data_IF_035697595877
#
_entry.id   IF_035697595877
#
_cell.length_a   1.000
_cell.length_b   1.000
_cell.length_c   1.000
_cell.angle_alpha   90.00
_cell.angle_beta   90.00
_cell.angle_gamma   90.00
#
_symmetry.space_group_name_H-M   'P 1'
#
loop_
_entity.id
_entity.type
_entity.pdbx_description
1 polymer ?
#
# COMPACT_ATOMS: atom_id res chain seq x y z
N UNK A 1 9.35 -50.27 -4.36
CA UNK A 1 10.31 -50.97 -5.03
C UNK A 1 9.85 -49.69 -6.39
N UNK A 2 10.75 -48.88 -6.82
CA UNK A 2 10.02 -48.18 -7.94
C UNK A 2 11.04 -48.23 -9.13
N UNK A 3 11.58 -48.93 -8.70
CA UNK A 3 13.06 -48.40 -10.10
C UNK A 3 13.21 -49.43 -10.89
N UNK A 4 12.19 -50.68 -11.10
CA UNK A 4 12.11 -51.77 -12.10
C UNK A 4 10.89 -51.86 -13.07
N UNK A 5 9.56 -51.33 -12.55
CA UNK A 5 8.50 -51.30 -13.75
C UNK A 5 8.32 -50.17 -14.75
N UNK A 6 8.19 -50.55 -15.66
CA UNK A 6 7.99 -49.24 -16.53
C UNK A 6 6.47 -48.67 -16.46
N UNK A 7 5.69 -49.07 -15.44
CA UNK A 7 4.88 -48.25 -15.31
C UNK A 7 4.37 -47.84 -14.32
N UNK A 8 5.26 -47.36 -13.65
CA UNK A 8 5.08 -46.87 -12.15
C UNK A 8 5.70 -45.44 -12.13
N UNK A 9 4.71 -45.05 -12.13
CA UNK A 9 4.58 -43.17 -11.59
C UNK A 9 4.57 -42.43 -10.38
N UNK A 10 5.45 -41.50 -9.52
CA UNK A 10 5.65 -40.78 -8.53
C UNK A 10 4.47 -39.56 -8.99
N UNK A 11 3.18 -38.74 -8.34
CA UNK A 11 2.66 -37.94 -8.48
C UNK A 11 3.04 -36.99 -7.12
N UNK A 12 3.06 -35.64 -7.52
CA UNK A 12 3.28 -34.44 -6.33
C UNK A 12 1.94 -34.81 -5.59
N UNK A 13 2.00 -34.86 -4.39
CA UNK A 13 0.61 -34.11 -3.39
C UNK A 13 -0.94 -33.49 -3.76
N UNK A 14 -0.08 -32.31 -4.43
CA UNK A 14 -0.88 -31.36 -4.64
C UNK A 14 -1.80 -31.38 -5.85
N UNK A 15 -0.66 -32.29 -6.64
CA UNK A 15 -1.93 -32.86 -7.89
C UNK A 15 -2.81 -34.05 -7.61
N UNK A 16 -2.29 -35.14 -7.04
CA UNK A 16 -3.26 -36.11 -6.33
C UNK A 16 -4.48 -35.78 -5.52
N UNK A 17 -4.19 -34.84 -4.37
CA UNK A 17 -4.76 -34.84 -3.27
C UNK A 17 -6.91 -34.58 -3.99
N UNK A 18 -6.90 -33.38 -5.12
CA UNK A 18 -7.56 -33.17 -5.58
C UNK A 18 -8.36 -33.64 -6.54
N UNK A 19 -7.67 -34.80 -6.76
CA UNK A 19 -8.42 -35.97 -7.90
C UNK A 19 -8.53 -37.56 -7.19
N UNK A 20 -8.34 -37.34 -5.80
CA UNK A 20 -8.60 -38.60 -5.23
C UNK A 20 -7.40 -39.64 -5.57
N UNK A 21 -6.61 -39.02 -5.65
CA UNK A 21 -5.32 -40.49 -6.59
C UNK A 21 -4.74 -40.72 -5.32
N UNK A 22 -4.35 -41.83 -4.97
CA UNK A 22 -3.69 -42.42 -4.05
C UNK A 22 -2.56 -43.60 -4.44
N UNK A 23 -2.16 -44.31 -3.77
CA UNK A 23 -0.93 -45.25 -4.00
C UNK A 23 -1.91 -46.53 -4.44
N UNK A 24 -1.63 -46.57 -5.78
CA UNK A 24 -2.11 -47.57 -5.95
C UNK A 24 -3.32 -47.41 -7.11
N UNK A 25 -3.60 -45.95 -6.97
CA UNK A 25 -4.38 -45.77 -8.59
C UNK A 25 -3.84 -45.90 -10.01
N UNK A 26 -4.33 -45.86 -10.81
CA UNK A 26 -4.11 -46.18 -12.47
C UNK A 26 -4.12 -44.50 -12.72
N UNK A 27 -3.53 -44.41 -13.67
CA UNK A 27 -3.63 -42.77 -14.33
C UNK A 27 -3.32 -43.14 -15.54
N UNK A 28 -4.13 -42.70 -16.52
CA UNK A 28 -3.96 -42.99 -17.96
C UNK A 28 -2.64 -41.41 -18.51
N UNK A 29 -2.05 -41.71 -19.29
CA UNK A 29 -1.29 -40.99 -19.47
C UNK A 29 -1.23 -40.69 -21.34
N UNK A 30 -1.34 -39.81 -21.92
CA UNK A 30 -1.20 -39.47 -23.35
C UNK A 30 0.62 -39.68 -24.05
N UNK A 31 0.62 -40.67 -24.71
CA UNK A 31 2.31 -41.13 -24.91
C UNK A 31 2.32 -40.47 -26.48
N UNK A 32 3.31 -40.33 -26.99
CA UNK A 32 3.48 -40.50 -28.56
C UNK A 32 2.85 -41.71 -29.20
N UNK A 33 2.71 -42.65 -28.33
CA UNK A 33 2.55 -43.60 -29.58
C UNK A 33 0.80 -44.72 -28.72
N UNK A 34 0.42 -43.59 -28.20
CA UNK A 34 -1.29 -43.33 -28.17
C UNK A 34 -1.14 -43.77 -26.34
N UNK A 35 -2.69 -43.73 -25.68
CA UNK A 35 -2.82 -43.81 -24.64
C UNK A 35 -2.26 -45.31 -23.81
N UNK A 36 -1.65 -44.86 -22.55
CA UNK A 36 -1.51 -45.84 -21.40
C UNK A 36 -1.31 -45.79 -20.30
N UNK A 37 -1.90 -46.83 -19.81
CA UNK A 37 -2.04 -47.18 -18.14
C UNK A 37 -1.01 -46.90 -17.23
N UNK A 38 -0.76 -46.02 -16.13
CA UNK A 38 0.51 -46.09 -15.18
C UNK A 38 -0.10 -46.10 -14.26
N UNK A 39 0.64 -46.91 -13.09
CA UNK A 39 0.46 -47.17 -11.62
C UNK A 39 0.94 -46.05 -10.34
N UNK A 40 0.03 -45.31 -10.04
CA UNK A 40 0.71 -44.73 -8.93
C UNK A 40 1.60 -45.40 -7.79
N UNK A 41 2.48 -45.30 -7.81
CA UNK A 41 3.62 -46.37 -6.90
C UNK A 41 3.88 -45.02 -5.52
N UNK A 42 3.70 -43.45 -5.39
CA UNK A 42 3.92 -43.37 -4.27
C UNK A 42 3.53 -41.64 -4.76
N UNK A 43 3.93 -40.80 -3.55
CA UNK A 43 3.57 -39.22 -3.63
C UNK A 43 4.35 -38.41 -3.05
N UNK A 44 4.61 -37.67 -4.08
CA UNK A 44 5.99 -37.02 -3.28
C UNK A 44 5.58 -35.54 -3.04
N UNK A 45 6.28 -35.07 -2.05
CA UNK A 45 5.99 -33.67 -1.44
C UNK A 45 6.56 -32.83 -2.90
N UNK A 46 5.92 -31.92 -2.63
CA UNK A 46 6.09 -31.02 -4.75
C UNK A 46 6.86 -29.73 -3.58
N UNK A 47 8.79 -30.38 -3.52
CA UNK A 47 9.36 -29.67 -3.13
C UNK A 47 10.12 -28.94 -4.76
N UNK A 48 10.89 -27.38 -4.38
CA UNK A 48 11.80 -27.14 -5.56
C UNK A 48 10.66 -26.89 -6.95
N UNK A 49 11.32 -27.26 -7.88
CA UNK A 49 10.46 -27.46 -9.31
C UNK A 49 9.08 -27.92 -9.51
N UNK A 50 8.77 -28.66 -8.51
CA UNK A 50 7.94 -29.48 -8.62
C UNK A 50 6.61 -28.61 -7.98
N UNK A 51 7.12 -27.69 -7.55
CA UNK A 51 6.08 -26.30 -7.06
C UNK A 51 5.08 -25.38 -8.66
N UNK A 52 6.73 -24.98 -9.23
CA UNK A 52 6.51 -23.83 -10.65
C UNK A 52 5.46 -24.38 -11.68
N UNK A 53 5.44 -25.67 -11.57
CA UNK A 53 4.44 -26.03 -12.95
C UNK A 53 3.33 -26.61 -12.02
N UNK A 54 2.67 -25.74 -10.73
CA UNK A 54 1.15 -26.03 -10.25
C UNK A 54 1.14 -27.18 -9.58
N UNK A 55 2.31 -28.25 -9.72
CA UNK A 55 2.10 -29.42 -9.05
C UNK A 55 1.70 -30.59 -10.48
N UNK A 56 1.80 -30.67 -11.71
CA UNK A 56 1.86 -31.17 -12.70
C UNK A 56 3.11 -31.56 -13.09
N UNK A 57 4.04 -32.56 -12.29
CA UNK A 57 4.67 -33.58 -12.75
C UNK A 57 4.30 -34.36 -12.48
N UNK A 58 4.82 -35.36 -13.27
CA UNK A 58 5.06 -36.68 -13.36
C UNK A 58 6.83 -37.31 -13.36
N UNK A 59 6.65 -38.29 -12.19
CA UNK A 59 8.07 -38.72 -11.89
C UNK A 59 8.17 -40.21 -12.17
N UNK A 60 9.50 -40.68 -13.31
CA UNK A 60 8.76 -42.28 -13.46
C UNK A 60 10.59 -42.10 -13.67
N UNK A 61 11.04 -44.01 -14.45
CA UNK A 61 12.79 -44.03 -14.01
C UNK A 61 12.93 -43.97 -15.45
N UNK A 62 14.33 -43.25 -15.53
CA UNK A 62 14.32 -43.17 -17.07
C UNK A 62 14.62 -43.98 -18.24
N UNK A 63 14.86 -45.28 -17.63
CA UNK A 63 14.31 -46.54 -18.73
C UNK A 63 12.90 -46.19 -18.82
N UNK A 64 11.73 -46.50 -18.35
CA UNK A 64 10.58 -46.26 -18.29
C UNK A 64 10.86 -44.98 -19.10
N UNK A 65 11.02 -44.19 -18.58
CA UNK A 65 10.49 -42.38 -19.75
C UNK A 65 10.96 -42.80 -21.16
N UNK A 66 12.11 -43.52 -21.33
CA UNK A 66 12.72 -43.76 -22.89
C UNK A 66 11.95 -44.61 -23.69
N UNK A 67 11.20 -45.94 -22.91
CA UNK A 67 10.46 -46.70 -23.83
C UNK A 67 8.99 -46.00 -23.62
N UNK A 68 8.53 -44.84 -23.35
CA UNK A 68 7.14 -44.63 -23.04
C UNK A 68 6.81 -43.35 -23.96
N UNK A 69 8.04 -42.41 -23.85
CA UNK A 69 7.38 -40.97 -23.82
C UNK A 69 8.52 -40.78 -25.11
N UNK A 70 9.86 -41.28 -25.43
CA UNK A 70 10.89 -40.90 -26.13
C UNK A 70 11.91 -41.77 -27.14
N UNK A 71 12.70 -42.02 -27.25
CA UNK A 71 13.30 -43.04 -28.11
C UNK A 71 14.92 -43.37 -27.03
N UNK A 72 15.01 -44.66 -26.93
CA UNK A 72 16.47 -44.52 -25.99
C UNK A 72 18.13 -43.95 -26.35
N UNK A 73 18.19 -42.84 -25.37
CA UNK A 73 19.42 -42.46 -25.70
C UNK A 73 19.06 -40.51 -25.96
N UNK A 74 17.90 -40.17 -25.72
CA UNK A 74 17.11 -39.04 -26.42
C UNK A 74 17.42 -38.40 -25.30
N UNK A 75 17.93 -37.71 -24.18
CA UNK A 75 17.98 -36.82 -23.04
C UNK A 75 17.92 -35.40 -23.17
N UNK A 76 16.73 -34.32 -23.25
CA UNK A 76 16.59 -33.33 -23.35
C UNK A 76 17.39 -32.46 -22.20
N UNK A 77 17.74 -32.97 -20.83
CA UNK A 77 18.28 -32.36 -20.25
C UNK A 77 18.74 -32.93 -18.79
N UNK A 78 19.57 -32.79 -18.16
CA UNK A 78 20.73 -32.96 -16.97
C UNK A 78 20.98 -32.33 -16.41
N UNK A 79 20.19 -32.59 -15.02
CA UNK A 79 20.86 -31.49 -13.73
C UNK A 79 22.29 -32.21 -13.11
N UNK A 80 22.85 -31.13 -13.64
CA UNK A 80 24.20 -31.15 -12.07
C UNK A 80 24.00 -30.82 -10.86
N UNK A 81 24.01 -31.40 -9.67
CA UNK A 81 24.22 -30.42 -8.62
C UNK A 81 25.60 -30.67 -7.95
N UNK A 82 26.37 -29.66 -8.24
CA UNK A 82 27.07 -28.89 -7.49
C UNK A 82 27.47 -29.41 -5.96
N UNK A 83 28.73 -29.67 -5.25
CA UNK A 83 29.16 -29.94 -4.35
C UNK A 83 29.23 -28.66 -3.48
N UNK A 84 28.70 -28.37 -2.00
CA UNK A 84 28.38 -26.50 -1.27
C UNK A 84 29.33 -26.23 -1.12
N UNK A 85 30.65 -26.91 -0.96
CA UNK A 85 32.09 -26.60 -1.19
C UNK A 85 33.05 -25.70 -2.36
N UNK A 86 32.18 -25.66 -3.44
CA UNK A 86 32.30 -25.43 -4.88
C UNK A 86 31.86 -24.35 -5.70
N UNK A 87 32.16 -23.22 -6.14
CA UNK A 87 31.65 -22.21 -7.05
C UNK A 87 30.86 -22.91 -8.32
N UNK A 88 29.48 -22.57 -7.99
CA UNK A 88 28.99 -22.71 -9.33
C UNK A 88 29.40 -22.51 -10.47
N UNK A 89 30.24 -21.06 -10.46
CA UNK A 89 30.11 -20.40 -12.09
C UNK A 89 31.53 -20.60 -12.60
N UNK A 90 32.56 -21.44 -11.69
CA UNK A 90 33.47 -21.88 -11.77
C UNK A 90 33.22 -23.71 -12.69
N UNK A 91 32.38 -24.15 -11.95
CA UNK A 91 32.03 -25.67 -12.70
C UNK A 91 31.81 -25.60 -13.73
N UNK A 92 30.54 -24.58 -13.87
CA UNK A 92 29.62 -23.76 -15.30
C UNK A 92 31.04 -24.00 -16.33
N UNK A 93 32.10 -23.03 -16.31
CA UNK A 93 32.95 -22.93 -17.68
C UNK A 93 33.50 -24.07 -17.30
N UNK A 94 34.12 -25.04 -16.72
CA UNK A 94 34.83 -26.13 -16.82
C UNK A 94 33.76 -27.20 -17.35
N UNK A 95 32.35 -27.50 -17.04
CA UNK A 95 31.56 -28.06 -18.15
C UNK A 95 31.01 -27.49 -19.35
N UNK A 96 31.30 -26.24 -19.11
CA UNK A 96 31.08 -25.56 -20.91
C UNK A 96 32.31 -25.75 -21.66
N UNK A 97 33.76 -26.45 -21.73
CA UNK A 97 34.83 -26.31 -22.27
C UNK A 97 34.93 -27.84 -22.04
N UNK A 98 34.42 -28.60 -21.39
CA UNK A 98 34.29 -30.11 -21.64
C UNK A 98 32.86 -30.50 -22.33
N UNK A 99 32.15 -30.08 -23.21
CA UNK A 99 31.17 -30.47 -23.58
C UNK A 99 31.19 -30.01 -25.04
N UNK A 100 30.13 -31.10 -25.72
CA UNK A 100 30.46 -30.59 -27.60
C UNK A 100 29.53 -29.49 -28.02
N UNK A 101 30.05 -29.00 -29.14
CA UNK A 101 29.19 -27.71 -29.43
C UNK A 101 27.68 -28.02 -29.87
N UNK A 102 26.68 -27.16 -29.55
CA UNK A 102 25.56 -27.64 -29.91
C UNK A 102 24.74 -27.78 -28.01
N UNK A 103 25.45 -28.18 -27.09
CA UNK A 103 25.18 -27.96 -25.68
C UNK A 103 25.19 -26.70 -25.00
N UNK A 104 23.34 -26.76 -24.38
CA UNK A 104 23.94 -25.10 -23.27
C UNK A 104 23.93 -25.69 -21.82
N UNK A 105 25.00 -25.32 -21.60
CA UNK A 105 25.31 -25.40 -19.93
C UNK A 105 24.69 -23.51 -18.96
N UNK A 106 23.65 -24.44 -18.43
CA UNK A 106 22.89 -22.54 -17.97
C UNK A 106 23.10 -22.92 -16.40
N UNK A 107 23.30 -21.69 -15.67
CA UNK A 107 23.24 -21.92 -14.24
C UNK A 107 21.88 -21.83 -13.61
N UNK A 108 21.52 -22.42 -12.80
CA UNK A 108 20.08 -22.09 -11.89
C UNK A 108 19.87 -20.50 -11.47
N UNK A 109 21.57 -19.92 -11.18
CA UNK A 109 21.41 -19.05 -10.60
C UNK A 109 21.39 -17.43 -11.59
N UNK A 110 21.32 -17.74 -13.22
CA UNK A 110 20.99 -16.80 -14.01
C UNK A 110 19.71 -16.57 -14.11
N UNK A 111 18.58 -17.83 -14.08
CA UNK A 111 17.14 -17.37 -14.05
C UNK A 111 16.56 -16.63 -12.97
N UNK A 112 17.02 -17.06 -11.64
CA UNK A 112 17.14 -16.50 -10.55
C UNK A 112 17.39 -15.19 -9.99
N UNK A 113 18.65 -14.54 -10.83
CA UNK A 113 18.98 -13.66 -10.51
C UNK A 113 18.53 -12.65 -11.34
N UNK A 114 17.76 -13.17 -12.44
CA UNK A 114 16.87 -12.06 -13.30
C UNK A 114 15.86 -11.73 -12.51
N UNK A 115 14.76 -12.80 -12.31
CA UNK A 115 13.75 -12.88 -11.41
C UNK A 115 13.68 -11.45 -10.16
N UNK A 116 14.97 -11.76 -9.36
CA UNK A 116 15.60 -11.35 -8.52
C UNK A 116 15.91 -9.66 -8.97
N UNK A 117 16.33 -9.57 -10.15
CA UNK A 117 16.47 -8.22 -11.16
C UNK A 117 15.33 -7.34 -11.14
N UNK A 118 14.31 -8.19 -12.16
CA UNK A 118 12.93 -7.34 -12.09
C UNK A 118 11.98 -7.15 -10.57
N UNK A 119 12.23 -8.02 -9.89
CA UNK A 119 11.89 -7.64 -8.89
C UNK A 119 11.85 -6.25 -8.05
N UNK A 120 13.20 -6.07 -7.57
CA UNK A 120 14.47 -4.97 -6.99
C UNK A 120 13.66 -4.04 -7.97
N UNK A 121 13.68 -3.51 -9.53
CA UNK A 121 13.04 -2.92 -10.11
C UNK A 121 11.87 -2.15 -9.82
N UNK A 122 10.70 -3.82 -10.06
CA UNK A 122 9.78 -3.33 -9.75
C UNK A 122 9.65 -2.45 -7.61
N UNK A 123 10.62 -2.79 -6.83
CA UNK A 123 10.49 -2.75 -5.62
C UNK A 123 10.77 -1.12 -5.77
N UNK A 124 11.99 -0.75 -6.26
CA UNK A 124 12.64 0.64 -6.20
C UNK A 124 11.27 1.88 -7.07
N UNK A 125 11.06 1.10 -7.98
CA UNK A 125 9.90 1.62 -8.10
C UNK A 125 8.56 2.60 -7.62
N UNK A 126 8.18 1.01 -6.57
CA UNK A 126 7.25 1.27 -5.56
C UNK A 126 7.37 2.32 -4.82
N UNK A 127 9.22 2.07 -4.12
CA UNK A 127 9.64 3.02 -2.98
C UNK A 127 9.61 4.50 -3.98
N UNK A 128 9.66 4.72 -4.66
CA UNK A 128 10.09 6.08 -5.44
C UNK A 128 8.17 6.62 -5.58
N UNK A 129 7.25 5.82 -5.73
CA UNK A 129 5.68 6.56 -5.65
C UNK A 129 5.71 6.77 -4.24
N UNK A 130 6.07 5.59 -3.36
CA UNK A 130 5.73 5.72 -1.93
C UNK A 130 6.30 7.18 -1.54
N UNK A 131 7.56 7.56 -1.91
CA UNK A 131 7.63 8.71 -1.52
C UNK A 131 7.07 10.01 -2.15
N UNK A 132 6.57 9.68 -3.03
CA UNK A 132 5.88 10.70 -3.81
C UNK A 132 4.54 11.46 -3.06
N UNK A 133 4.15 10.18 -2.60
CA UNK A 133 2.50 9.89 -1.91
C UNK A 133 2.97 10.59 -0.52
N UNK A 134 3.93 10.36 0.27
CA UNK A 134 4.35 10.42 1.69
C UNK A 134 4.55 11.98 1.26
N UNK A 135 5.18 12.63 0.37
CA UNK A 135 5.56 13.77 0.56
C UNK A 135 4.04 14.91 0.32
N UNK A 136 3.27 14.18 -0.51
CA UNK A 136 2.30 14.76 -0.99
C UNK A 136 1.23 14.89 0.40
N UNK A 137 0.78 13.38 1.14
CA UNK A 137 0.37 13.37 2.45
C UNK A 137 1.52 14.38 3.37
N UNK A 138 2.56 14.91 3.24
CA UNK A 138 3.40 15.94 4.66
C UNK A 138 2.72 17.23 3.78
N UNK A 139 2.34 17.77 2.75
CA UNK A 139 1.96 18.81 2.11
C UNK A 139 0.99 19.15 2.76
N UNK A 140 -0.13 17.65 2.61
CA UNK A 140 -1.29 18.44 2.96
C UNK A 140 -1.81 18.15 4.48
N UNK A 141 -1.38 17.57 4.97
CA UNK A 141 -0.92 17.65 6.98
C UNK A 141 -0.72 19.32 7.09
N UNK A 142 0.52 19.70 6.57
CA UNK A 142 1.20 20.74 6.74
C UNK A 142 0.15 22.17 6.36
N UNK A 143 -0.67 21.90 5.36
CA UNK A 143 -1.43 22.90 4.64
C UNK A 143 -2.56 23.33 6.13
N UNK A 144 -3.53 21.61 6.14
CA UNK A 144 -4.67 21.35 7.12
C UNK A 144 -4.05 22.13 8.67
N UNK A 145 -2.79 21.43 9.38
CA UNK A 145 -2.65 22.15 10.51
C UNK A 145 -2.13 23.59 10.10
N UNK A 146 -1.82 24.24 9.33
CA UNK A 146 -1.30 25.98 9.32
C UNK A 146 -2.75 26.02 9.69
N UNK A 147 -3.83 25.94 8.78
CA UNK A 147 -5.32 26.43 9.23
C UNK A 147 -5.82 26.45 10.15
N UNK A 148 -5.83 25.43 10.60
CA UNK A 148 -6.47 25.12 12.44
C UNK A 148 -5.58 26.28 13.28
N UNK A 149 -4.28 26.01 13.30
CA UNK A 149 -3.68 26.76 13.95
C UNK A 149 -3.60 28.04 14.25
N UNK A 150 -3.81 28.55 12.70
CA UNK A 150 -4.16 30.05 12.38
C UNK A 150 -5.77 30.44 13.15
N UNK A 151 -6.68 29.65 12.76
CA UNK A 151 -7.88 29.60 13.69
C UNK A 151 -7.99 29.65 15.12
N UNK A 152 -6.73 29.22 15.52
CA UNK A 152 -6.64 28.99 17.05
C UNK A 152 -5.77 29.83 17.90
N UNK A 153 -5.43 30.92 17.03
CA UNK A 153 -4.69 32.21 17.11
C UNK A 153 -4.99 32.58 18.40
N UNK A 154 -6.27 33.52 18.75
CA UNK A 154 -6.69 33.51 20.16
C UNK A 154 -6.68 32.49 20.91
N UNK A 155 -6.39 31.42 21.18
CA UNK A 155 -5.90 30.48 22.61
C UNK A 155 -4.99 30.73 22.78
N UNK A 156 -3.92 30.88 21.83
CA UNK A 156 -2.40 30.76 21.91
C UNK A 156 -2.28 32.21 22.45
N UNK A 157 -2.99 33.08 21.97
CA UNK A 157 -2.82 34.56 22.68
C UNK A 157 -3.23 34.67 23.95
N UNK A 158 -4.27 33.87 24.48
CA UNK A 158 -4.54 33.86 25.94
C UNK A 158 -4.01 32.77 26.90
N UNK A 159 -2.70 31.60 26.29
CA UNK A 159 -2.04 31.16 26.77
C UNK A 159 -0.79 31.83 27.04
N UNK A 160 -0.63 32.82 26.13
CA UNK A 160 0.91 33.44 26.14
C UNK A 160 0.84 34.84 27.00
N UNK A 161 -0.77 35.36 27.72
CA UNK A 161 -0.86 36.53 28.76
C UNK A 161 -0.94 35.90 29.72
N UNK A 162 -1.10 34.66 30.05
CA UNK A 162 -0.69 34.18 31.59
C UNK A 162 0.58 33.65 31.84
N UNK A 163 1.74 34.15 30.49
CA UNK A 163 3.22 34.15 30.83
C UNK A 163 3.66 32.89 30.39
N UNK A 164 2.82 31.69 29.97
CA UNK A 164 3.53 31.04 29.03
C UNK A 164 4.64 31.21 27.88
N UNK A 165 5.66 30.57 27.89
CA UNK A 165 6.87 30.85 26.83
C UNK A 165 6.70 30.21 25.80
N UNK A 166 6.89 30.91 24.25
CA UNK A 166 6.67 30.25 23.39
C UNK A 166 6.97 28.82 22.70
N UNK A 167 8.04 28.53 23.79
CA UNK A 167 8.59 27.16 23.17
C UNK A 167 7.96 25.91 24.16
N UNK A 168 6.62 26.38 25.31
CA UNK A 168 6.00 25.58 26.24
C UNK A 168 5.02 25.47 25.44
N UNK A 169 4.51 26.70 24.80
CA UNK A 169 3.06 26.48 23.93
C UNK A 169 3.54 25.73 22.40
N UNK A 170 4.84 25.69 21.78
CA UNK A 170 5.02 24.75 20.91
C UNK A 170 5.45 23.97 20.79
N UNK A 171 5.70 23.24 22.22
CA UNK A 171 5.53 21.68 22.63
C UNK A 171 3.71 21.31 22.88
N UNK A 172 3.53 22.13 23.49
CA UNK A 172 1.85 21.25 23.77
C UNK A 172 0.83 21.13 22.36
N UNK A 173 1.21 22.21 20.87
CA UNK A 173 0.70 21.99 19.77
C UNK A 173 1.14 20.75 18.87
N UNK A 174 2.77 20.37 19.16
CA UNK A 174 3.05 19.37 18.82
C UNK A 174 2.83 18.29 19.62
N UNK A 175 2.37 18.40 20.65
CA UNK A 175 2.20 17.02 21.74
C UNK A 175 0.61 17.04 20.95
N UNK A 176 -0.45 17.57 20.90
CA UNK A 176 -1.84 17.44 19.95
C UNK A 176 -1.31 17.18 18.68
N UNK A 177 -0.24 17.37 18.01
CA UNK A 177 -0.55 16.75 16.40
C UNK A 177 0.33 15.22 16.36
N UNK A 178 0.94 15.30 17.82
CA UNK A 178 1.57 13.96 17.90
C UNK A 178 0.59 12.92 18.13
N UNK A 179 -0.84 13.15 18.87
CA UNK A 179 -1.43 12.15 18.93
C UNK A 179 -2.65 11.64 17.90
N UNK A 180 -3.38 12.85 17.40
CA UNK A 180 -3.49 12.94 15.79
C UNK A 180 -2.55 12.22 14.73
N UNK A 181 -1.47 12.41 14.99
CA UNK A 181 -0.35 11.79 13.92
C UNK A 181 -0.05 10.19 14.45
N UNK A 182 -0.32 9.69 15.60
CA UNK A 182 -0.55 8.51 15.89
C UNK A 182 -1.40 7.35 16.02
N UNK A 183 -2.45 8.34 16.00
CA UNK A 183 -3.85 7.76 15.51
C UNK A 183 -4.08 7.44 13.85
N UNK A 184 -3.58 8.05 13.32
CA UNK A 184 -3.59 8.07 11.72
C UNK A 184 -2.49 7.17 11.31
N UNK A 185 -1.66 7.26 11.68
CA UNK A 185 -0.79 6.15 11.65
C UNK A 185 -1.24 4.37 12.32
N UNK A 186 -1.81 4.32 12.90
CA UNK A 186 -2.42 3.10 13.87
C UNK A 186 -3.47 2.90 13.31
N UNK A 187 -4.10 3.93 12.21
CA UNK A 187 -5.13 3.30 11.50
C UNK A 187 -4.56 3.08 10.13
N UNK A 188 -3.98 3.99 9.68
CA UNK A 188 -3.14 3.74 8.18
C UNK A 188 -2.34 2.05 8.19
N UNK A 189 -1.73 1.72 9.06
CA UNK A 189 -0.89 0.63 9.67
C UNK A 189 -2.22 -0.92 9.50
N UNK A 190 -3.04 -0.63 10.02
CA UNK A 190 -3.96 -1.66 10.37
C UNK A 190 -4.60 -1.59 8.93
N UNK A 191 -5.25 -0.55 8.14
CA UNK A 191 -5.83 -0.65 6.32
C UNK A 191 -4.98 -1.30 5.67
N UNK A 192 -3.77 -0.57 5.72
CA UNK A 192 -2.62 -1.30 4.59
C UNK A 192 -2.46 -2.25 5.34
N UNK A 193 -2.61 -3.03 6.14
CA UNK A 193 -2.20 -4.61 6.35
C UNK A 193 -3.12 -5.29 6.29
N UNK A 194 -4.61 -4.89 5.91
CA UNK A 194 -5.96 -5.15 5.79
C UNK A 194 -5.85 -5.16 4.22
N UNK A 195 -5.57 -4.06 4.00
CA UNK A 195 -5.75 -3.99 2.19
C UNK A 195 -4.54 -5.18 1.47
N UNK A 196 -3.19 -4.98 2.18
CA UNK A 196 -2.22 -6.06 1.86
C UNK A 196 -2.70 -7.69 1.44
N UNK A 197 -3.61 -8.17 2.73
CA UNK A 197 -3.64 -9.29 2.97
C UNK A 197 -4.89 -9.59 1.89
N UNK A 198 -6.11 -8.71 1.73
CA UNK A 198 -7.26 -8.89 1.11
C UNK A 198 -6.59 -8.86 -0.55
N UNK A 199 -5.78 -7.89 -0.55
CA UNK A 199 -5.00 -7.85 -2.37
C UNK A 199 -4.54 -9.27 -2.67
N UNK A 200 -3.56 -9.84 -1.96
CA UNK A 200 -2.76 -10.80 -2.07
C UNK A 200 -3.09 -11.70 -2.86
N UNK A 201 -4.04 -12.33 -2.53
CA UNK A 201 -5.07 -13.87 -3.38
C UNK A 201 -5.38 -13.14 -4.40
N UNK A 202 -6.06 -12.02 -5.05
CA UNK A 202 -6.41 -11.70 -6.04
C UNK A 202 -4.87 -11.07 -6.84
N UNK A 203 -3.74 -10.75 -6.79
CA UNK A 203 -2.68 -10.85 -7.48
C UNK A 203 -1.92 -11.92 -7.33
N UNK A 204 -2.35 -13.18 -6.68
CA UNK A 204 -2.16 -14.88 -6.67
C UNK A 204 -2.64 -15.24 -8.16
N UNK A 205 -3.85 -14.91 -7.95
CA UNK A 205 -5.03 -15.85 -8.81
C UNK A 205 -4.89 -15.02 -10.44
N UNK A 206 -4.67 -13.79 -10.66
CA UNK A 206 -4.49 -12.96 -11.81
C UNK A 206 -3.06 -13.36 -12.50
N UNK A 207 -2.01 -13.48 -11.55
CA UNK A 207 -0.49 -13.86 -11.94
C UNK A 207 -0.28 -15.47 -12.13
N UNK A 208 -0.99 -15.95 -11.54
CA UNK A 208 -1.26 -17.08 -11.65
C UNK A 208 -1.72 -17.97 -13.47
N UNK A 209 -2.36 -17.28 -13.67
CA UNK A 209 -2.89 -17.16 -14.99
C UNK A 209 -2.48 -16.32 -15.95
N UNK A 210 -1.63 -15.62 -15.95
CA UNK A 210 -1.26 -14.93 -16.98
C UNK A 210 0.66 -15.34 -17.14
N UNK A 211 0.40 -15.51 -16.57
CA UNK A 211 2.14 -16.50 -16.33
C UNK A 211 2.80 -17.53 -16.30
N UNK A 212 1.69 -18.58 -16.47
CA UNK A 212 2.49 -20.14 -15.97
C UNK A 212 3.64 -20.30 -14.49
N UNK A 213 3.92 -19.11 -14.34
CA UNK A 213 4.37 -18.95 -13.02
C UNK A 213 3.85 -18.78 -11.81
N UNK A 214 3.60 -20.38 -11.00
CA UNK A 214 2.98 -19.85 -9.80
C UNK A 214 3.97 -19.42 -9.12
N UNK A 215 4.10 -18.11 -8.49
CA UNK A 215 5.16 -17.15 -7.99
C UNK A 215 4.64 -17.97 -6.06
N UNK A 216 5.19 -18.49 -5.59
CA UNK A 216 5.75 -19.48 -4.66
C UNK A 216 4.83 -18.78 -3.26
N UNK A 217 3.77 -19.44 -3.24
CA UNK A 217 2.98 -19.01 -2.37
C UNK A 217 2.96 -17.61 -1.43
N UNK A 218 3.07 -16.47 -2.08
CA UNK A 218 3.39 -15.20 -1.48
C UNK A 218 2.91 -15.20 0.29
N UNK A 219 3.84 -15.83 1.37
CA UNK A 219 3.58 -15.81 2.46
C UNK A 219 3.64 -14.00 2.64
N UNK A 220 2.61 -13.70 3.58
CA UNK A 220 2.13 -12.66 4.32
C UNK A 220 3.03 -12.17 4.88
N UNK A 221 4.22 -11.82 4.83
CA UNK A 221 5.45 -12.25 6.15
C UNK A 221 5.40 -10.48 6.52
N UNK A 222 5.22 -9.90 7.60
CA UNK A 222 4.84 -8.89 8.28
C UNK A 222 6.28 -8.50 8.63
N UNK A 223 6.92 -7.62 8.22
CA UNK A 223 8.49 -7.75 9.25
C UNK A 223 8.36 -6.60 10.35
N UNK A 224 8.54 -6.72 11.71
CA UNK A 224 8.06 -5.92 12.77
C UNK A 224 8.88 -4.60 11.98
N UNK A 225 10.29 -4.92 11.56
CA UNK A 225 11.02 -3.83 10.74
C UNK A 225 10.12 -2.60 9.73
N UNK A 226 9.97 -3.28 9.06
CA UNK A 226 9.06 -2.71 8.10
C UNK A 226 7.53 -1.62 8.93
N UNK A 227 7.22 -2.41 9.72
CA UNK A 227 6.08 -1.66 10.39
C UNK A 227 6.80 -0.50 10.86
N UNK A 228 7.64 -0.65 12.03
CA UNK A 228 9.22 -0.09 12.68
C UNK A 228 9.19 1.18 12.34
N UNK A 229 9.46 1.13 10.81
CA UNK A 229 9.79 2.21 9.87
C UNK A 229 8.70 3.17 9.68
N UNK A 230 7.51 2.41 9.16
CA UNK A 230 6.75 3.17 8.48
C UNK A 230 5.72 3.71 9.62
N UNK A 231 6.07 3.52 10.86
CA UNK A 231 5.35 4.16 11.99
C UNK A 231 6.95 5.34 12.06
N UNK A 232 7.53 5.15 12.28
CA UNK A 232 8.50 6.49 12.59
C UNK A 232 8.14 7.30 11.26
N UNK A 233 8.31 7.04 10.07
CA UNK A 233 8.37 8.09 8.83
C UNK A 233 6.94 8.15 9.13
N UNK A 234 5.95 8.00 9.13
CA UNK A 234 4.30 8.91 9.40
C UNK A 234 4.54 9.41 10.86
N UNK A 235 4.92 9.40 12.11
CA UNK A 235 4.99 10.35 12.25
C UNK A 235 5.57 11.19 12.83
N UNK A 236 7.18 10.91 12.16
CA UNK A 236 8.11 11.77 11.65
C UNK A 236 7.28 12.94 10.57
N UNK A 237 6.91 12.65 9.73
CA UNK A 237 6.58 13.34 8.82
C UNK A 237 5.24 14.13 9.40
N UNK A 238 4.44 13.58 10.06
CA UNK A 238 3.42 14.87 10.89
C UNK A 238 3.63 15.38 11.62
N UNK A 239 4.98 14.79 12.44
CA UNK A 239 5.66 15.93 12.80
C UNK A 239 6.11 17.08 12.43
N UNK A 240 6.85 16.59 11.62
CA UNK A 240 7.67 17.56 10.54
C UNK A 240 6.97 18.79 10.23
N UNK A 241 5.68 18.09 9.92
CA UNK A 241 4.55 18.96 8.97
C UNK A 241 4.31 20.45 10.14
N UNK A 242 3.91 19.89 11.33
CA UNK A 242 3.26 20.30 12.11
C UNK A 242 4.27 21.70 12.78
N UNK A 243 5.78 21.72 12.97
CA UNK A 243 6.64 21.44 13.35
C UNK A 243 6.78 23.39 12.75
N UNK A 244 6.44 23.57 11.73
CA UNK A 244 6.62 25.11 11.27
C UNK A 244 5.61 26.20 10.97
N UNK A 245 4.51 25.55 11.41
CA UNK A 245 3.32 26.29 11.35
C UNK A 245 2.59 26.48 12.97
N UNK A 246 3.30 25.28 13.83
CA UNK A 246 3.04 25.25 15.66
C UNK A 246 4.18 26.57 15.77
N UNK A 247 5.37 26.79 14.93
CA UNK A 247 6.28 27.51 15.81
C UNK A 247 6.04 28.77 15.21
N UNK A 248 4.98 29.07 14.05
CA UNK A 248 4.81 30.11 13.39
C UNK A 248 3.58 30.79 14.65
N UNK A 249 2.74 29.68 14.73
CA UNK A 249 1.39 30.21 16.02
C UNK A 249 2.01 30.30 17.28
N UNK A 250 3.08 29.77 17.76
CA UNK A 250 3.73 30.25 19.32
C UNK A 250 4.35 31.48 19.62
N UNK A 251 4.79 31.88 18.14
CA UNK A 251 5.38 33.17 17.99
C UNK A 251 4.69 34.50 17.87
N UNK A 252 3.18 34.48 17.41
CA UNK A 252 2.45 35.84 17.16
C UNK A 252 2.40 36.45 18.32
N UNK A 253 2.09 38.01 18.51
CA UNK A 253 2.72 38.69 19.41
C UNK A 253 0.73 38.57 20.06
N UNK A 254 1.20 38.95 21.41
CA UNK A 254 -0.10 38.98 22.25
C UNK A 254 -0.68 40.11 22.06
N UNK A 255 0.16 41.21 22.00
CA UNK A 255 -0.74 42.65 21.79
C UNK A 255 -1.33 42.78 20.35
N UNK A 256 -0.59 41.99 19.57
CA UNK A 256 -1.60 42.44 18.30
C UNK A 256 -2.45 41.12 18.48
N UNK A 257 -2.91 40.08 18.42
CA UNK A 257 -4.05 39.02 18.92
C UNK A 257 -4.85 39.59 20.06
N UNK A 258 -5.07 40.62 20.93
CA UNK A 258 -5.65 40.82 22.11
C UNK A 258 -6.37 42.07 21.68
N UNK A 259 -5.17 43.10 21.11
CA UNK A 259 -5.34 44.17 20.73
C UNK A 259 -6.20 44.15 19.08
N UNK A 260 -5.91 43.49 18.37
CA UNK A 260 -6.72 43.71 17.14
C UNK A 260 -8.09 43.63 17.06
N UNK A 261 -9.11 43.61 17.97
CA UNK A 261 -10.36 43.85 18.04
C UNK A 261 -10.47 44.82 18.67
N UNK A 262 -9.62 45.88 18.92
CA UNK A 262 -9.32 46.93 19.78
C UNK A 262 -9.46 47.61 18.81
N UNK A 263 -8.19 47.36 18.25
CA UNK A 263 -7.79 48.06 16.63
C UNK A 263 -8.80 48.83 15.36
N UNK A 264 -9.41 47.35 15.42
CA UNK A 264 -10.62 46.97 14.41
C UNK A 264 -12.05 47.99 14.87
N UNK A 265 -11.95 48.18 16.27
CA UNK A 265 -13.23 49.00 16.79
C UNK A 265 -12.86 50.27 16.97
N UNK A 266 -11.39 50.72 16.85
CA UNK A 266 -11.38 52.14 16.81
C UNK A 266 -11.05 52.37 15.47
N UNK A 267 -10.65 52.03 14.66
CA UNK A 267 -10.61 52.04 13.57
C UNK A 267 -12.09 52.04 12.22
N UNK A 268 -13.04 51.41 12.81
CA UNK A 268 -14.56 51.55 12.58
C UNK A 268 -14.73 52.60 13.03
N UNK A 269 -14.44 53.37 14.72
CA UNK A 269 -14.84 54.29 14.98
C UNK A 269 -14.41 55.77 14.16
N UNK A 270 -13.16 55.59 14.20
CA UNK A 270 -12.09 56.75 13.09
C UNK A 270 -13.30 56.59 12.03
N UNK A 271 -13.36 55.50 10.91
CA UNK A 271 -14.33 56.33 9.75
C UNK A 271 -15.88 56.36 10.13
N UNK A 272 -16.23 56.77 10.86
CA UNK A 272 -17.39 57.54 10.83
C UNK A 272 -16.67 59.03 11.93
N UNK A 273 -16.81 59.89 10.98
CA UNK A 273 -16.46 60.97 11.19
C UNK A 273 -17.43 61.69 12.97
N UNK A 274 -16.65 62.76 13.40
CA UNK A 274 -17.28 63.17 14.70
C UNK A 274 -18.71 64.21 14.56
N UNK A 275 -20.11 63.06 14.24
CA UNK A 275 -21.27 63.81 14.26
C UNK A 275 -22.36 62.98 13.70
N UNK A 276 -21.96 62.38 13.23
CA UNK A 276 -22.50 60.79 12.20
C UNK A 276 -23.05 59.87 12.45
N UNK A 277 -24.05 59.72 12.81
CA UNK A 277 -24.55 58.62 13.50
C UNK A 277 -24.79 57.12 12.99
N UNK A 278 -24.11 56.32 13.44
CA UNK A 278 -23.43 55.34 13.67
C UNK A 278 -24.60 53.85 13.11
N UNK A 279 -24.81 53.84 11.77
CA UNK A 279 -25.74 52.89 10.87
C UNK A 279 -26.49 52.01 11.85
N UNK A 280 -28.06 51.37 11.80
CA UNK A 280 -28.74 50.96 12.75
C UNK A 280 -28.07 49.30 13.25
N UNK A 281 -27.40 48.92 12.00
CA UNK A 281 -27.14 47.94 11.64
C UNK A 281 -25.83 47.30 12.69
N UNK A 282 -25.01 48.29 12.86
CA UNK A 282 -23.59 48.58 13.53
C UNK A 282 -24.05 48.86 14.98
N UNK A 283 -25.10 49.66 15.58
CA UNK A 283 -26.06 50.12 17.07
C UNK A 283 -26.10 48.68 17.82
N UNK A 284 -26.05 47.09 16.99
CA UNK A 284 -26.25 46.37 17.51
C UNK A 284 -25.09 45.32 18.29
N UNK A 285 -24.21 45.37 17.58
CA UNK A 285 -22.86 45.19 17.70
C UNK A 285 -22.34 45.85 19.60
N UNK A 286 -22.68 47.15 19.37
CA UNK A 286 -22.25 48.16 20.76
C UNK A 286 -23.13 48.11 21.98
N UNK A 287 -23.90 47.63 21.87
CA UNK A 287 -25.35 47.53 23.02
C UNK A 287 -24.23 46.38 24.06
N UNK A 288 -23.89 47.10 25.24
CA UNK A 288 -23.25 46.76 26.26
C UNK A 288 -24.32 45.50 26.85
N UNK A 289 -24.29 44.45 27.24
CA UNK A 289 -24.67 43.45 27.93
C UNK A 289 -25.65 43.96 29.08
N UNK A 290 -26.51 44.81 28.67
CA UNK A 290 -27.09 44.99 30.24
C UNK A 290 -28.18 43.50 30.38
N UNK A 291 -27.68 43.38 31.82
CA UNK A 291 -28.07 42.08 32.54
C UNK A 291 -29.79 42.93 32.69
N UNK A 292 -30.70 41.70 32.13
CA UNK A 292 -31.70 41.73 32.67
C UNK A 292 -32.53 40.05 31.89
N UNK A 293 -33.28 39.51 33.54
CA UNK A 293 -33.51 38.19 33.16
C UNK A 293 -35.00 38.31 32.74
N UNK A 294 -35.13 37.43 31.69
CA UNK A 294 -37.15 37.04 31.29
C UNK A 294 -36.88 35.94 30.59
N UNK A 295 -37.84 34.91 30.74
CA UNK A 295 -38.12 33.35 30.50
C UNK A 295 -38.44 33.78 29.00
N UNK A 296 -38.78 32.35 28.51
CA UNK A 296 -38.89 31.90 27.12
C UNK A 296 -39.97 32.20 25.90
N UNK A 297 -39.92 32.61 24.90
CA UNK A 297 -41.11 32.27 24.19
C UNK A 297 -40.71 31.09 22.75
N UNK A 298 -41.00 30.34 22.51
CA UNK A 298 -41.55 29.59 21.53
C UNK A 298 -40.94 29.32 20.17
N UNK A 299 -40.27 28.39 19.79
CA UNK A 299 -39.48 27.48 18.79
C UNK A 299 -41.15 27.39 17.56
N UNK A 300 -41.04 28.07 16.47
CA UNK A 300 -41.68 27.15 14.92
C UNK A 300 -41.05 27.33 13.97
N UNK A 301 -41.15 26.54 13.02
CA UNK A 301 -39.75 26.43 12.18
C UNK A 301 -39.61 26.55 10.97
N UNK A 302 -38.07 26.68 10.08
CA UNK A 302 -37.94 27.46 9.60
C UNK A 302 -38.09 25.88 8.09
N UNK A 303 -38.66 26.17 7.18
CA UNK A 303 -38.75 25.85 5.75
C UNK A 303 -37.76 26.13 5.26
N UNK A 304 -38.02 25.01 4.09
CA UNK A 304 -36.82 24.85 3.08
C UNK A 304 -36.44 25.98 1.86
N UNK A 305 -35.64 26.31 0.93
CA UNK A 305 -35.40 27.18 -0.05
C UNK A 305 -34.28 26.58 -0.06
N UNK A 306 -33.76 25.15 -1.12
CA UNK A 306 -33.30 25.03 -2.51
C UNK A 306 -33.70 26.02 -3.47
N UNK A 307 -32.45 26.43 -4.35
CA UNK A 307 -32.59 27.84 -5.39
C UNK A 307 -31.18 26.92 -6.26
N UNK A 308 -31.72 25.71 -7.42
CA UNK A 308 -30.87 25.48 -8.57
C UNK A 308 -30.98 26.92 -9.59
N UNK A 309 -30.10 26.94 -10.85
CA UNK A 309 -30.44 28.47 -11.08
C UNK A 309 -30.95 27.46 -12.99
N UNK A 310 -31.35 28.46 -13.52
CA UNK A 310 -32.31 28.59 -14.88
C UNK A 310 -31.63 28.96 -15.59
N UNK A 311 -31.47 28.06 -16.99
CA UNK A 311 -31.06 28.06 -18.69
C UNK A 311 -32.31 28.95 -19.40
N UNK A 312 -31.81 29.73 -20.63
CA UNK A 312 -32.83 30.23 -20.93
C UNK A 312 -33.06 29.01 -22.65
N UNK A 313 -33.66 28.87 -23.16
CA UNK A 313 -34.48 28.24 -24.38
C UNK A 313 -35.94 29.43 -24.83
N UNK A 314 -35.11 29.61 -26.06
CA UNK A 314 -36.07 30.28 -27.06
C UNK A 314 -35.59 30.51 -28.63
N UNK A 315 -36.84 29.42 -29.06
CA UNK A 315 -36.33 29.46 -30.55
C UNK A 315 -37.61 29.93 -31.49
N UNK A 316 -37.00 29.67 -32.86
CA UNK A 316 -38.27 30.68 -33.66
C UNK A 316 -37.96 31.06 -35.15
N UNK A 317 -37.99 29.85 -35.99
CA UNK A 317 -37.96 30.07 -37.10
C UNK A 317 -39.13 29.45 -37.78
N UNK A 318 -40.18 30.01 -39.18
CA UNK A 318 -39.98 29.60 -39.98
C UNK A 318 -40.05 30.29 -41.48
N UNK A 319 -39.36 29.65 -42.38
CA UNK A 319 -39.52 29.71 -44.26
C UNK A 319 -41.01 30.71 -45.15
N UNK A 320 -40.49 31.45 -46.45
CA UNK A 320 -40.43 30.33 -47.41
C UNK A 320 -38.81 30.30 -47.94
#
# INVERSE_FOLDING_TARGET
>A
MFLSQPDSILLPRSFAAPRGLDVGAILELETPTGRRWFTVRGLIEPEGMGRVHGGNLVVMDIFAAEKAFTRPGLINRVDVVVARDRDVATVRKALASALPEGLRVTAPAQRKVDLHRIMRSVQVMLQGVSLLVLLAAFLIVFNRLSAVFEARIWQVGVMRAMGLRPRDVWLELLAESSLIGAAGVAVGLASGVGLARLMLPVLATTTALASKLTVPSARFTVGWGSLATAAILGVGATLLAAALPAWRAARTSTAAVLGGDSARALDARRSVGPGRDLPPSLRRGLRRPSARRGPPQRVAPRADCVREPDAPAGGGRPRP
#
